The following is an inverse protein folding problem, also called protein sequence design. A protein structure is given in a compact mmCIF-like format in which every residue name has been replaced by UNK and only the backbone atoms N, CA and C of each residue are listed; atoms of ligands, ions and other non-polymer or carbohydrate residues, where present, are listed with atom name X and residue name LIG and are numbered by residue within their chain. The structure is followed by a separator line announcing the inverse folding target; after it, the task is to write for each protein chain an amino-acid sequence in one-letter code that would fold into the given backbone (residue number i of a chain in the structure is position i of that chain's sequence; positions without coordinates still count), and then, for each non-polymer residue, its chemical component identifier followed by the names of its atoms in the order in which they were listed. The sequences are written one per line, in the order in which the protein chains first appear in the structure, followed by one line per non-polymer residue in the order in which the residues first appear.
data_IF_363798970475
#
_entry.id   IF_363798970475
#
_cell.length_a   1.000
_cell.length_b   1.000
_cell.length_c   1.000
_cell.angle_alpha   90.00
_cell.angle_beta   90.00
_cell.angle_gamma   90.00
#
_symmetry.space_group_name_H-M   'P 1'
#
loop_
_entity.id
_entity.type
_entity.pdbx_description
1 polymer ?
#
# COMPACT_ATOMS: atom_id res chain seq x y z
N UNK A 1 4.26 9.77 6.01
CA UNK A 1 3.77 9.39 5.00
C UNK A 1 4.40 7.86 3.66
N UNK A 2 3.32 7.29 3.26
CA UNK A 2 3.94 6.31 2.97
C UNK A 2 4.53 6.08 1.29
N UNK A 3 5.61 5.81 1.13
CA UNK A 3 5.97 5.39 -0.59
C UNK A 3 5.61 4.40 -0.91
N UNK A 4 4.51 4.04 -2.28
CA UNK A 4 4.43 2.58 -2.23
C UNK A 4 4.37 2.34 -4.16
N UNK A 5 5.29 1.46 -4.76
CA UNK A 5 5.41 1.03 -5.92
C UNK A 5 4.29 -0.05 -6.13
N UNK A 6 3.41 0.57 -7.36
CA UNK A 6 2.14 -0.59 -7.88
C UNK A 6 2.45 -1.21 -9.12
N UNK A 7 1.96 -2.63 -8.70
CA UNK A 7 1.63 -3.18 -9.89
C UNK A 7 0.66 -3.87 -10.03
N UNK A 8 -0.19 -2.86 -11.13
CA UNK A 8 -1.60 -3.79 -11.36
C UNK A 8 -1.86 -4.77 -12.14
N UNK A 9 -2.96 -4.92 -12.30
CA UNK A 9 -3.31 -6.23 -13.35
C UNK A 9 -3.25 -7.58 -12.75
N UNK A 10 -3.14 -7.62 -10.98
CA UNK A 10 -1.93 -9.11 -10.67
C UNK A 10 -3.52 -9.85 -10.53
N UNK A 11 -3.21 -11.47 -10.08
CA UNK A 11 -4.58 -12.12 -9.41
C UNK A 11 -5.46 -12.08 -8.84
N UNK A 12 -4.26 -11.32 -7.57
CA UNK A 12 -4.22 -11.07 -6.36
C UNK A 12 -3.72 -10.15 -5.75
N UNK A 13 -4.09 -9.04 -4.54
CA UNK A 13 -3.06 -8.15 -4.26
C UNK A 13 -2.25 -8.54 -3.09
N UNK A 14 -1.03 -8.78 -3.02
CA UNK A 14 0.11 -8.90 -2.92
C UNK A 14 1.02 -7.73 -2.06
N UNK A 15 1.82 -7.61 -1.22
CA UNK A 15 2.70 -6.90 -0.63
C UNK A 15 4.37 -8.14 -1.12
N UNK A 16 4.90 -7.31 -1.85
CA UNK A 16 6.17 -7.89 -2.32
C UNK A 16 6.99 -7.79 -1.53
N UNK A 17 7.08 -6.38 -0.16
CA UNK A 17 8.44 -6.27 0.82
C UNK A 17 8.41 -4.78 0.57
N UNK A 18 9.37 -4.19 1.50
CA UNK A 18 9.91 -2.95 1.19
C UNK A 18 11.70 -3.14 0.48
N UNK A 19 11.81 -2.05 -0.37
CA UNK A 19 12.74 -1.62 -0.96
C UNK A 19 12.98 -0.24 -1.23
N UNK A 20 14.67 0.24 -0.22
CA UNK A 20 15.12 1.56 -0.47
C UNK A 20 13.69 2.33 0.02
N UNK A 21 12.62 1.73 1.20
CA UNK A 21 12.09 2.54 1.89
C UNK A 21 10.67 2.57 0.97
N UNK A 22 10.57 1.72 0.06
CA UNK A 22 9.46 1.83 -1.16
C UNK A 22 9.17 0.75 -0.52
N UNK A 23 7.16 0.46 -0.51
CA UNK A 23 6.57 -0.81 -0.48
C UNK A 23 6.38 -0.84 -1.73
N UNK A 24 6.59 -2.12 -2.04
CA UNK A 24 5.87 -2.57 -3.33
C UNK A 24 4.85 -3.72 -3.41
N UNK A 25 3.56 -3.22 -4.02
CA UNK A 25 2.44 -4.01 -3.94
C UNK A 25 2.02 -4.39 -5.63
N UNK A 26 1.69 -6.05 -5.64
CA UNK A 26 0.80 -6.18 -6.79
C UNK A 26 -0.45 -6.18 -6.35
N UNK A 27 -1.20 -5.39 -7.27
CA UNK A 27 -2.70 -5.05 -6.83
C UNK A 27 -3.50 -5.69 -8.14
N UNK A 28 -4.56 -6.36 -6.96
CA UNK A 28 -5.80 -7.00 -7.86
C UNK A 28 -6.58 -5.77 -8.51
N UNK A 29 -6.56 -5.32 -9.33
CA UNK A 29 -7.54 -4.39 -9.76
C UNK A 29 -6.89 -4.05 -11.57
N UNK A 30 -7.63 -3.57 -12.10
CA UNK A 30 -7.66 -3.21 -13.55
C UNK A 30 -6.36 -1.84 -13.95
N UNK A 31 -5.53 -1.87 -14.70
CA UNK A 31 -4.85 -0.24 -14.93
C UNK A 31 -5.67 0.37 -15.20
N UNK A 32 -6.32 0.78 -14.37
CA UNK A 32 -7.43 2.35 -14.65
C UNK A 32 -7.15 2.67 -13.38
N UNK A 33 -6.31 3.98 -13.47
CA UNK A 33 -6.02 5.15 -12.35
C UNK A 33 -6.74 5.40 -11.30
N UNK A 34 -8.28 5.00 -11.07
CA UNK A 34 -9.36 5.39 -10.18
C UNK A 34 -9.55 3.58 -9.76
N UNK A 35 -9.19 2.81 -10.38
CA UNK A 35 -9.50 1.54 -10.17
C UNK A 35 -8.40 1.22 -8.76
N UNK A 36 -7.23 1.30 -9.71
CA UNK A 36 -6.19 0.57 -8.85
C UNK A 36 -6.02 1.90 -7.46
N UNK A 37 -6.17 3.23 -7.36
CA UNK A 37 -6.20 4.30 -6.45
C UNK A 37 -7.07 3.44 -5.27
N UNK A 38 -8.08 3.09 -5.78
CA UNK A 38 -9.09 2.62 -4.99
C UNK A 38 -8.86 1.26 -4.14
N UNK A 39 -8.69 0.78 -5.00
CA UNK A 39 -8.28 -0.98 -4.37
C UNK A 39 -7.16 -0.70 -3.61
N UNK A 40 -5.79 0.59 -3.84
CA UNK A 40 -4.75 0.09 -3.01
C UNK A 40 -5.04 0.80 -1.82
N UNK A 41 -5.92 1.71 -1.87
CA UNK A 41 -5.76 2.66 -0.43
C UNK A 41 -7.53 1.67 0.75
N UNK A 42 -8.06 1.14 0.11
CA UNK A 42 -8.58 0.10 0.70
C UNK A 42 -8.07 -1.23 1.38
N UNK A 43 -7.00 -1.83 0.95
CA UNK A 43 -6.39 -3.06 1.23
C UNK A 43 -4.96 -2.23 2.20
N UNK A 44 -4.92 -1.00 1.89
CA UNK A 44 -3.85 -0.47 3.24
C UNK A 44 -4.80 -0.26 4.12
N UNK A 45 -5.72 0.74 3.88
CA UNK A 45 -6.94 0.71 5.55
C UNK A 45 -7.03 -0.90 6.06
N UNK A 46 -7.50 -1.72 5.50
CA UNK A 46 -7.89 -3.26 5.42
C UNK A 46 -6.86 -3.60 6.52
N UNK A 47 -5.30 -3.35 5.90
CA UNK A 47 -4.54 -4.40 7.08
C UNK A 47 -3.97 -3.63 7.91
N UNK A 48 -4.62 -1.74 8.44
CA UNK A 48 -4.26 -1.35 9.52
C UNK A 48 -5.51 -1.32 10.62
N UNK A 49 -6.20 -2.30 10.21
CA UNK A 49 -7.67 -1.83 10.82
C UNK A 49 -8.05 -0.69 10.69
N UNK A 50 -8.55 0.20 9.81
CA UNK A 50 -8.80 1.26 9.70
C UNK A 50 -9.57 1.66 9.06
N UNK A 51 -10.75 2.46 9.19
CA UNK A 51 -11.57 3.48 8.15
C UNK A 51 -11.04 3.56 6.55
N UNK A 52 -11.42 3.46 5.80
CA UNK A 52 -10.91 3.83 4.33
C UNK A 52 -10.57 5.07 3.76
N UNK A 53 -11.18 5.77 4.76
CA UNK A 53 -11.43 7.44 4.61
C UNK A 53 -10.04 7.84 5.36
N UNK A 54 -9.40 6.86 6.45
CA UNK A 54 -8.13 7.14 7.30
C UNK A 54 -6.66 7.26 6.21
N UNK A 55 -6.77 6.66 5.05
CA UNK A 55 -6.06 6.91 4.15
C UNK A 55 -6.26 7.01 2.86
N UNK A 56 -5.37 8.38 2.55
CA UNK A 56 -5.58 8.78 1.15
C UNK A 56 -4.27 8.86 0.45
N UNK A 57 -4.88 9.45 -0.75
CA UNK A 57 -3.57 9.86 -1.86
C UNK A 57 -3.07 10.56 -1.78
N UNK A 58 -1.80 10.84 -1.82
CA UNK A 58 -1.22 12.15 -1.38
C UNK A 58 -0.55 12.42 -2.79
N UNK A 59 0.07 11.68 -3.46
CA UNK A 59 0.77 11.96 -4.43
C UNK A 59 0.81 10.88 -5.34
N UNK A 60 0.84 10.77 -6.79
CA UNK A 60 0.81 9.67 -8.09
C UNK A 60 -0.15 9.14 -8.38
N UNK A 61 -1.01 9.98 -8.94
CA UNK A 61 -2.88 9.51 -9.07
C UNK A 61 -2.48 8.53 -10.00
N UNK A 62 -1.97 9.00 -11.32
CA UNK A 62 -1.17 8.47 -12.53
C UNK A 62 0.07 7.65 -12.69
N UNK A 63 0.41 7.50 -11.73
CA UNK A 63 1.86 7.09 -11.10
C UNK A 63 2.06 6.00 -10.89
N UNK A 64 2.63 4.99 -11.04
CA UNK A 64 2.82 3.07 -10.09
C UNK A 64 3.71 4.15 -9.00
N UNK A 65 4.44 4.82 -8.55
CA UNK A 65 4.75 4.95 -7.74
C UNK A 65 4.11 6.13 -7.27
N UNK A 66 3.42 5.72 -5.47
CA UNK A 66 2.48 6.88 -5.04
C UNK A 66 3.00 6.88 -3.67
N UNK A 67 2.27 7.95 -3.05
CA UNK A 67 2.55 8.67 -1.68
C UNK A 67 1.44 8.23 -0.78
N UNK A 68 1.04 7.77 0.27
CA UNK A 68 -0.37 7.61 1.00
C UNK A 68 -0.15 8.44 1.80
N UNK A 69 -0.85 8.98 2.91
CA UNK A 69 -1.50 9.90 3.76
C UNK A 69 -1.89 8.76 4.63
N UNK A 70 -1.63 8.15 5.56
CA UNK A 70 -2.17 7.54 6.88
C UNK A 70 -2.56 8.06 8.06
N UNK A 71 -3.62 8.47 8.79
CA UNK A 71 -4.69 9.06 9.07
C UNK A 71 -4.17 8.05 10.62
N UNK A 72 -3.29 7.35 11.12
CA UNK A 72 -3.27 6.42 11.85
C UNK A 72 -2.00 6.96 12.75
N UNK A 73 -1.98 6.28 13.98
CA UNK A 73 -0.79 6.80 14.80
C UNK A 73 0.62 6.07 14.39
N UNK A 74 1.82 6.83 14.49
CA UNK A 74 2.88 6.43 13.67
C UNK A 74 3.55 5.22 14.46
N UNK A 75 3.07 4.62 15.11
CA UNK A 75 4.01 3.32 15.47
C UNK A 75 2.97 2.10 15.08
N UNK A 76 1.90 2.71 14.80
CA UNK A 76 1.11 1.59 14.33
C UNK A 76 1.32 1.04 12.93
N UNK A 77 1.37 1.88 12.14
CA UNK A 77 1.90 2.35 10.98
C UNK A 77 3.34 1.90 10.82
N UNK A 78 3.99 1.60 11.82
CA UNK A 78 5.64 1.44 11.76
C UNK A 78 5.98 -0.58 12.33
N UNK A 79 4.30 -0.77 13.34
CA UNK A 79 4.19 -2.24 13.65
C UNK A 79 3.80 -2.48 12.27
N UNK A 80 2.90 -2.43 11.67
CA UNK A 80 2.80 -3.12 10.44
C UNK A 80 3.47 -3.29 9.49
N UNK A 81 4.48 -2.30 9.25
CA UNK A 81 5.71 -2.16 8.40
C UNK A 81 6.83 -3.44 9.11
N UNK A 82 6.98 -3.24 10.06
CA UNK A 82 7.87 -4.37 10.73
C UNK A 82 7.23 -5.59 10.53
N UNK A 83 6.02 -6.06 10.65
CA UNK A 83 4.71 -7.10 10.44
C UNK A 83 5.38 -7.58 8.86
N UNK A 84 5.26 -6.83 7.85
CA UNK A 84 5.50 -7.02 6.68
C UNK A 84 6.88 -7.37 6.37
N UNK A 85 7.93 -6.52 6.81
CA UNK A 85 9.43 -7.08 6.45
C UNK A 85 9.47 -8.49 6.48
N UNK A 86 9.05 -9.01 7.95
CA UNK A 86 9.32 -9.52 9.15
C UNK A 86 9.20 -11.24 8.22
N UNK A 87 7.66 -11.36 7.56
CA UNK A 87 6.81 -12.11 6.91
C UNK A 87 7.96 -12.32 5.50
N UNK A 88 8.34 -11.21 4.53
CA UNK A 88 9.17 -11.27 3.44
C UNK A 88 10.61 -11.28 3.79
N UNK A 89 11.29 -11.26 5.05
CA UNK A 89 12.28 -11.92 5.03
C UNK A 89 12.74 -13.14 5.48
N UNK A 90 11.29 -13.83 5.34
CA UNK A 90 11.39 -15.24 5.92
C UNK A 90 11.84 -16.11 4.15
N UNK A 91 12.93 -17.35 4.49
CA UNK A 91 13.60 -17.53 2.96
C UNK A 91 12.44 -18.65 2.51
#
# INVERSE_FOLDING_TARGET
MLDVLVAPNAKRTVCMGLHDGVLRIRLAAPPVDGAANEALLRWVADQLGLPRSAVALARGATSKRKQLAIGAAFDRAEAWLATLLKDNAAP
#
